data_IF_506816169005
#
_entry.id   IF_506816169005
#
_cell.length_a   1.000
_cell.length_b   1.000
_cell.length_c   1.000
_cell.angle_alpha   90.00
_cell.angle_beta   90.00
_cell.angle_gamma   90.00
#
_symmetry.space_group_name_H-M   'P 1'
#
loop_
_entity.id
_entity.type
_entity.pdbx_description
1 polymer ?
#
# COMPACT_ATOMS: atom_id res chain seq x y z
N UNK A 1 57.37 -23.74 -27.46
CA UNK A 1 57.67 -22.10 -26.37
C UNK A 1 56.48 -22.20 -26.54
N UNK A 2 55.60 -21.43 -24.72
CA UNK A 2 55.88 -22.06 -23.60
C UNK A 2 54.68 -21.52 -23.22
N UNK A 3 54.98 -23.02 -21.74
CA UNK A 3 53.78 -22.40 -20.77
C UNK A 3 52.33 -21.78 -20.90
N UNK A 4 51.77 -22.52 -20.28
CA UNK A 4 50.13 -22.32 -19.65
C UNK A 4 50.70 -21.40 -17.94
N UNK A 5 50.06 -20.95 -17.92
CA UNK A 5 50.13 -20.27 -16.16
C UNK A 5 48.82 -19.54 -15.85
N UNK A 6 47.83 -20.50 -14.89
CA UNK A 6 46.82 -19.75 -14.29
C UNK A 6 46.96 -18.74 -13.99
N UNK A 7 46.18 -17.60 -13.71
CA UNK A 7 45.87 -16.42 -12.45
C UNK A 7 44.13 -15.88 -12.26
N UNK A 8 43.71 -16.69 -11.14
CA UNK A 8 42.86 -16.46 -10.27
C UNK A 8 43.13 -15.02 -10.11
N UNK A 9 41.91 -13.97 -10.39
CA UNK A 9 41.46 -13.09 -10.25
C UNK A 9 40.81 -13.26 -8.98
N UNK A 10 41.14 -12.77 -7.77
CA UNK A 10 40.46 -12.79 -6.64
C UNK A 10 40.04 -10.89 -6.77
N UNK A 11 38.86 -11.03 -6.81
CA UNK A 11 38.18 -9.29 -6.56
C UNK A 11 37.98 -9.11 -5.43
N UNK A 12 38.47 -8.67 -4.59
CA UNK A 12 38.68 -8.31 -3.11
C UNK A 12 37.08 -7.20 -3.40
N UNK A 13 35.69 -7.51 -2.75
CA UNK A 13 34.63 -6.69 -2.70
C UNK A 13 35.22 -6.07 -1.62
N UNK A 14 35.32 -4.86 -1.64
CA UNK A 14 35.56 -4.24 0.15
C UNK A 14 33.80 -4.15 0.27
N UNK A 15 33.74 -4.81 1.19
CA UNK A 15 31.89 -4.61 1.86
C UNK A 15 31.98 -2.88 2.52
N UNK A 16 31.38 -2.38 1.29
CA UNK A 16 30.52 -0.96 1.93
C UNK A 16 28.99 -1.67 3.17
N UNK A 17 29.07 -1.45 3.95
CA UNK A 17 28.21 -1.52 5.37
C UNK A 17 27.23 -0.43 4.77
N UNK A 18 25.95 -1.10 4.14
CA UNK A 18 24.92 -0.41 3.79
C UNK A 18 24.56 -0.20 5.81
N UNK A 19 24.12 0.50 6.11
CA UNK A 19 23.65 0.40 7.56
C UNK A 19 22.79 -0.43 7.89
N UNK A 20 22.83 -1.05 8.87
CA UNK A 20 22.28 -2.48 8.59
C UNK A 20 20.38 -1.93 9.00
N UNK A 21 19.51 -2.04 7.72
CA UNK A 21 18.65 -1.83 8.13
C UNK A 21 17.95 -2.98 8.77
N UNK A 22 18.00 -2.69 10.30
CA UNK A 22 16.69 -3.42 11.51
C UNK A 22 15.89 -3.51 10.63
N UNK A 23 15.44 -4.92 9.85
CA UNK A 23 14.09 -5.28 9.62
C UNK A 23 13.17 -4.77 10.51
N UNK A 24 12.49 -4.03 10.11
CA UNK A 24 11.04 -3.10 10.76
C UNK A 24 10.45 -4.01 10.63
N UNK A 25 10.53 -5.34 11.82
CA UNK A 25 9.46 -6.66 11.53
C UNK A 25 7.92 -5.45 11.97
N UNK A 26 6.84 -6.10 11.63
CA UNK A 26 5.55 -5.47 12.11
C UNK A 26 4.74 -6.00 13.08
N UNK A 27 5.15 -7.63 13.74
CA UNK A 27 5.65 -7.48 14.78
C UNK A 27 6.52 -7.39 15.97
N UNK A 28 6.68 -5.89 16.07
CA UNK A 28 7.86 -5.31 16.68
C UNK A 28 7.45 -5.40 17.69
N UNK A 29 8.19 -5.03 19.05
CA UNK A 29 7.63 -4.60 20.57
C UNK A 29 7.22 -3.97 21.00
N UNK A 30 6.78 -2.99 20.18
CA UNK A 30 6.31 -1.85 20.19
C UNK A 30 4.49 -2.43 19.75
N UNK A 31 4.68 -2.89 19.09
CA UNK A 31 3.09 -3.46 18.60
C UNK A 31 2.49 -4.71 20.12
N UNK A 32 3.77 -5.49 19.93
CA UNK A 32 3.59 -6.37 21.25
C UNK A 32 3.00 -5.56 22.37
N UNK A 33 3.81 -4.74 22.90
CA UNK A 33 3.23 -3.78 24.03
C UNK A 33 1.96 -3.05 23.81
N UNK A 34 1.87 -2.53 22.28
CA UNK A 34 0.64 -2.07 22.57
C UNK A 34 -0.33 -3.30 22.61
N UNK A 35 -0.31 -4.33 22.69
CA UNK A 35 -1.26 -5.61 22.31
C UNK A 35 -1.36 -5.85 24.04
N UNK A 36 -0.55 -6.11 24.85
CA UNK A 36 -0.06 -6.28 26.14
C UNK A 36 -0.97 -5.12 26.69
N UNK A 37 -1.05 -4.07 26.49
CA UNK A 37 -1.61 -2.89 26.87
C UNK A 37 -2.55 -2.98 26.79
N UNK A 38 -3.55 -3.50 25.27
CA UNK A 38 -4.88 -3.45 25.47
C UNK A 38 -5.38 -4.42 26.31
N UNK A 39 -4.88 -5.72 26.36
CA UNK A 39 -5.48 -6.74 27.28
C UNK A 39 -5.52 -6.34 28.48
N UNK A 40 -4.41 -5.80 29.10
CA UNK A 40 -4.61 -4.97 30.63
C UNK A 40 -5.96 -4.26 30.89
N UNK A 41 -6.17 -3.51 30.17
CA UNK A 41 -7.11 -2.40 29.78
C UNK A 41 -8.76 -3.21 29.46
N UNK A 42 -8.69 -4.67 29.02
CA UNK A 42 -9.72 -5.48 28.35
C UNK A 42 -10.46 -4.66 27.42
N UNK A 43 -9.66 -3.94 26.31
CA UNK A 43 -9.63 -3.15 25.10
C UNK A 43 -11.22 -4.35 24.05
N UNK A 44 -12.22 -4.22 23.81
CA UNK A 44 -12.77 -5.08 23.16
C UNK A 44 -12.96 -4.87 21.62
N UNK A 45 -12.32 -3.89 20.80
CA UNK A 45 -11.86 -4.03 19.78
C UNK A 45 -10.73 -4.27 19.43
N UNK A 46 -10.45 -4.86 18.03
CA UNK A 46 -9.16 -4.83 17.63
C UNK A 46 -9.57 -4.73 15.91
N UNK A 47 -8.37 -3.91 15.15
CA UNK A 47 -8.53 -3.54 13.86
C UNK A 47 -7.24 -3.57 13.23
N UNK A 48 -6.82 -4.49 12.43
CA UNK A 48 -5.51 -5.06 12.09
C UNK A 48 -5.78 -4.56 10.31
N UNK A 49 -5.19 -3.83 9.77
CA UNK A 49 -5.01 -3.59 8.33
C UNK A 49 -3.92 -3.69 7.82
N UNK A 50 -3.83 -4.29 6.25
CA UNK A 50 -2.81 -4.37 5.47
C UNK A 50 -2.16 -3.28 5.31
N UNK A 51 -0.49 -3.17 5.44
CA UNK A 51 0.38 -2.43 5.40
C UNK A 51 1.05 -2.81 4.38
N UNK A 52 1.88 -1.96 3.61
CA UNK A 52 1.56 -0.25 3.33
C UNK A 52 0.85 -0.03 2.08
N UNK A 53 -0.77 -0.64 2.56
CA UNK A 53 -1.90 -0.49 1.52
C UNK A 53 -2.16 0.92 1.89
N UNK A 54 -2.37 1.75 0.63
CA UNK A 54 -3.69 2.71 1.11
C UNK A 54 -5.10 2.56 1.62
N UNK A 55 -5.61 1.27 0.76
CA UNK A 55 -6.70 0.86 0.83
C UNK A 55 -6.90 0.52 2.09
N UNK A 56 -6.03 -0.31 2.91
CA UNK A 56 -6.19 -0.58 4.11
C UNK A 56 -6.09 0.34 5.17
N UNK A 57 -5.02 1.68 5.00
CA UNK A 57 -4.55 3.11 5.96
C UNK A 57 -6.07 3.28 6.19
N UNK A 58 -6.89 3.60 4.91
CA UNK A 58 -7.74 4.15 4.36
C UNK A 58 -9.27 3.78 5.27
N UNK A 59 -9.14 2.21 5.31
CA UNK A 59 -10.11 1.46 5.99
C UNK A 59 -9.95 1.49 7.60
N UNK A 60 -8.78 1.94 7.96
CA UNK A 60 -8.45 1.82 9.19
C UNK A 60 -8.92 3.40 10.08
N UNK A 61 -8.73 4.34 8.67
CA UNK A 61 -9.01 5.58 9.06
C UNK A 61 -10.54 5.47 9.33
N UNK A 62 -11.59 4.66 8.58
CA UNK A 62 -12.57 4.70 8.84
C UNK A 62 -13.10 3.80 10.38
N UNK A 63 -12.51 2.99 10.15
CA UNK A 63 -12.87 2.14 11.84
C UNK A 63 -12.12 3.17 12.81
N UNK A 64 -11.20 3.84 12.90
CA UNK A 64 -10.96 4.84 14.17
C UNK A 64 -11.99 6.03 14.14
N UNK A 65 -12.14 6.56 12.99
CA UNK A 65 -13.29 7.76 12.96
C UNK A 65 -14.91 7.09 13.38
N UNK A 66 -14.76 5.98 13.23
CA UNK A 66 -16.26 5.41 13.90
C UNK A 66 -16.21 4.92 15.20
N UNK A 67 -15.07 4.33 15.75
CA UNK A 67 -14.77 3.84 17.15
C UNK A 67 -15.03 5.06 17.92
N UNK A 68 -13.61 6.45 17.89
CA UNK A 68 -13.73 7.56 18.43
C UNK A 68 -14.95 8.44 18.55
N UNK A 69 -15.76 8.33 17.37
CA UNK A 69 -17.38 9.08 17.84
C UNK A 69 -18.02 8.45 18.74
N UNK A 70 -17.93 6.97 19.24
CA UNK A 70 -18.73 5.93 20.20
C UNK A 70 -18.41 6.48 21.33
N UNK A 71 -16.86 6.74 21.49
CA UNK A 71 -16.02 6.50 22.56
C UNK A 71 -15.78 4.98 22.86
N UNK A 72 -15.97 4.06 21.77
CA UNK A 72 -15.46 2.55 22.05
C UNK A 72 -13.80 2.37 22.04
N UNK A 73 -13.69 1.80 22.95
CA UNK A 73 -12.04 1.40 23.21
C UNK A 73 -11.72 0.71 21.86
N UNK A 74 -10.81 0.76 21.48
CA UNK A 74 -10.13 0.21 19.83
C UNK A 74 -9.12 0.44 20.16
N UNK A 75 -8.25 -1.12 19.71
CA UNK A 75 -6.90 -1.23 19.20
C UNK A 75 -6.41 -1.29 17.64
N UNK A 76 -6.01 -0.63 17.13
CA UNK A 76 -5.67 -0.64 15.90
C UNK A 76 -4.37 -0.54 15.52
N UNK A 77 -4.00 -1.60 14.34
CA UNK A 77 -2.49 -1.96 14.24
C UNK A 77 -1.86 -2.16 12.52
N UNK A 78 -1.05 -1.80 12.14
CA UNK A 78 -0.90 -2.25 10.72
C UNK A 78 -0.36 -3.67 10.79
N UNK A 79 -0.77 -4.91 9.94
CA UNK A 79 -0.25 -5.96 9.73
C UNK A 79 0.04 -6.01 8.23
N UNK A 80 1.55 -7.01 8.02
CA UNK A 80 2.22 -7.34 7.09
C UNK A 80 2.08 -8.84 6.75
N UNK A 81 2.35 -9.26 5.54
CA UNK A 81 3.03 -10.75 5.30
C UNK A 81 3.54 -11.22 5.34
N UNK A 82 4.77 -10.24 5.72
CA UNK A 82 6.52 -10.62 5.60
C UNK A 82 6.74 -10.84 7.01
N UNK A 83 6.63 -10.50 8.24
CA UNK A 83 6.57 -10.85 9.45
C UNK A 83 5.25 -10.65 10.31
N UNK A 84 3.79 -11.59 10.39
CA UNK A 84 2.63 -11.08 10.22
C UNK A 84 2.50 -11.04 11.74
N UNK A 85 1.36 -10.24 12.61
CA UNK A 85 1.06 -10.96 13.86
C UNK A 85 0.51 -12.33 13.87
N UNK A 86 0.65 -12.98 14.65
CA UNK A 86 0.46 -14.52 14.49
C UNK A 86 -1.16 -14.46 15.93
N UNK A 87 -1.67 -15.77 15.68
CA UNK A 87 -3.53 -15.62 16.67
C UNK A 87 -2.67 -15.33 18.10
N UNK A 88 -1.81 -16.21 18.19
CA UNK A 88 -1.08 -16.08 19.72
C UNK A 88 -0.75 -14.66 20.30
N UNK A 89 -0.78 -13.91 19.26
CA UNK A 89 -0.78 -12.50 19.78
C UNK A 89 -2.06 -11.75 20.44
N UNK A 90 -3.12 -12.41 20.13
CA UNK A 90 -4.28 -11.59 20.68
C UNK A 90 -4.79 -12.44 21.77
N UNK A 91 -4.27 -13.20 22.43
CA UNK A 91 -5.34 -13.84 23.84
C UNK A 91 -5.70 -12.83 24.62
N UNK A 92 -6.65 -12.28 24.42
CA UNK A 92 -6.88 -11.26 25.35
C UNK A 92 -8.74 -11.70 25.77
N UNK A 93 -8.65 -11.49 27.17
CA UNK A 93 -9.67 -11.91 27.60
C UNK A 93 -11.24 -10.72 27.14
N UNK A 94 -12.08 -10.37 26.88
CA UNK A 94 -12.92 -9.93 26.69
C UNK A 94 -12.78 -9.22 25.22
N UNK A 95 -12.38 -9.71 24.31
CA UNK A 95 -12.00 -9.30 22.77
C UNK A 95 -13.37 -9.37 22.11
N UNK A 96 -14.16 -8.65 21.95
CA UNK A 96 -15.56 -9.22 21.20
C UNK A 96 -15.20 -9.30 20.02
N UNK A 97 -14.68 -7.96 19.07
CA UNK A 97 -14.66 -7.73 17.65
C UNK A 97 -13.35 -7.49 17.58
N UNK A 98 -12.70 -8.03 16.10
CA UNK A 98 -11.76 -8.39 15.34
C UNK A 98 -12.32 -7.56 13.80
N UNK A 99 -11.67 -6.64 13.55
CA UNK A 99 -11.59 -6.18 12.12
C UNK A 99 -10.63 -6.35 11.30
N UNK A 100 -10.25 -6.79 9.80
CA UNK A 100 -9.31 -7.23 9.00
C UNK A 100 -9.79 -6.70 8.20
N UNK A 101 -8.73 -5.39 7.47
CA UNK A 101 -9.38 -4.33 6.64
C UNK A 101 -7.97 -4.51 5.67
N UNK A 102 -8.84 -4.58 4.38
CA UNK A 102 -7.66 -4.99 2.90
C UNK A 102 -7.22 -6.65 3.49
N UNK A 103 -7.26 -7.59 4.27
CA UNK A 103 -7.08 -8.54 3.85
C UNK A 103 -8.14 -9.55 4.36
N UNK A 104 -7.72 -10.58 4.14
CA UNK A 104 -8.70 -11.66 5.03
C UNK A 104 -7.41 -12.83 5.97
N UNK A 105 -6.51 -12.73 5.47
CA UNK A 105 -5.05 -13.67 6.30
C UNK A 105 -4.97 -15.13 5.77
N UNK A 106 -4.39 -15.55 5.74
CA UNK A 106 -3.98 -17.48 5.32
C UNK A 106 -5.20 -17.71 5.66
N UNK A 107 -5.70 -18.84 4.88
CA UNK A 107 -6.64 -20.09 5.44
C UNK A 107 -6.59 -20.29 6.71
N UNK A 108 -7.76 -20.09 7.29
CA UNK A 108 -7.87 -20.52 8.31
C UNK A 108 -7.83 -19.49 9.73
N UNK A 109 -6.71 -18.49 9.09
CA UNK A 109 -6.55 -16.90 10.29
C UNK A 109 -7.53 -16.70 10.76
N UNK A 110 -8.69 -16.05 10.29
CA UNK A 110 -9.72 -15.69 10.56
C UNK A 110 -10.36 -16.30 11.69
N UNK A 111 -10.63 -17.81 11.00
CA UNK A 111 -11.63 -18.76 12.03
C UNK A 111 -10.45 -19.28 13.29
N UNK A 112 -8.91 -19.36 13.09
CA UNK A 112 -8.46 -19.68 14.43
C UNK A 112 -8.54 -17.99 15.63
N UNK A 113 -8.73 -16.66 14.90
CA UNK A 113 -8.65 -15.83 15.54
C UNK A 113 -10.14 -15.45 16.17
N UNK A 114 -11.38 -16.49 15.70
CA UNK A 114 -12.16 -16.38 16.43
C UNK A 114 -12.52 -17.21 17.53
N UNK A 115 -12.03 -18.18 17.28
CA UNK A 115 -12.20 -19.47 17.53
C UNK A 115 -11.24 -19.59 19.36
N UNK A 116 -10.06 -18.39 18.97
CA UNK A 116 -9.21 -18.28 20.56
C UNK A 116 -9.69 -17.63 20.97
N UNK A 117 -10.17 -16.16 20.70
CA UNK A 117 -10.85 -15.12 21.37
C UNK A 117 -12.34 -15.06 21.60
N UNK A 118 -12.54 -15.85 21.34
CA UNK A 118 -14.04 -16.11 21.13
C UNK A 118 -15.26 -14.68 21.18
N UNK A 119 -14.10 -14.32 19.05
CA UNK A 119 -14.74 -13.09 19.26
C UNK A 119 -15.42 -12.82 17.78
N UNK A 120 -16.26 -11.67 17.46
CA UNK A 120 -16.49 -11.65 15.86
C UNK A 120 -15.75 -11.27 15.11
N UNK A 121 -15.39 -12.11 13.73
CA UNK A 121 -14.32 -11.18 13.01
C UNK A 121 -14.78 -10.77 11.45
N UNK A 122 -14.31 -9.47 11.20
CA UNK A 122 -15.22 -8.81 10.37
C UNK A 122 -14.07 -8.55 8.83
N UNK A 123 -14.17 -9.26 8.05
CA UNK A 123 -12.98 -9.15 7.00
C UNK A 123 -13.17 -8.49 5.85
N UNK A 124 -12.30 -7.41 5.17
CA UNK A 124 -12.05 -6.75 3.52
C UNK A 124 -11.30 -7.34 2.89
N UNK A 125 -11.97 -7.60 1.51
CA UNK A 125 -10.49 -7.85 0.49
C UNK A 125 -11.58 -7.35 -0.79
N UNK A 126 -10.34 -6.92 -1.44
CA UNK A 126 -10.96 -6.32 -2.87
C UNK A 126 -10.48 -7.21 -4.14
N UNK A 127 -9.11 -8.14 -3.54
CA UNK A 127 -8.68 -9.00 -4.41
C UNK A 127 -9.35 -10.65 -4.60
N UNK A 128 -9.08 -11.03 -5.99
CA UNK A 128 -9.43 -12.58 -6.48
C UNK A 128 -8.55 -13.28 -5.91
N UNK A 129 -7.07 -13.16 -5.32
CA UNK A 129 -6.18 -14.19 -4.72
C UNK A 129 -7.10 -14.48 -2.81
N UNK A 130 -8.13 -13.52 -2.40
CA UNK A 130 -8.66 -14.01 -1.45
C UNK A 130 -9.56 -14.81 -1.54
N UNK A 131 -10.36 -15.39 -2.07
CA UNK A 131 -11.60 -15.76 -2.42
C UNK A 131 -10.75 -17.76 -2.09
N UNK A 132 -10.06 -18.07 -2.31
CA UNK A 132 -9.55 -19.48 -1.67
C UNK A 132 -9.36 -19.81 -0.44
N UNK A 133 -8.81 -18.20 0.29
CA UNK A 133 -8.95 -17.89 2.00
C UNK A 133 -10.35 -18.86 2.45
N UNK A 134 -11.53 -17.77 1.96
CA UNK A 134 -12.78 -17.90 2.79
C UNK A 134 -13.50 -19.13 2.68
N UNK A 135 -12.96 -19.91 1.71
CA UNK A 135 -13.79 -21.36 1.90
C UNK A 135 -13.83 -22.34 2.65
N UNK A 136 -13.07 -22.44 3.53
CA UNK A 136 -12.72 -22.96 4.61
C UNK A 136 -13.34 -22.50 6.27
N UNK A 137 -14.34 -21.51 6.20
CA UNK A 137 -14.56 -20.86 7.72
C UNK A 137 -16.45 -21.10 8.15
N UNK A 138 -16.45 -22.52 8.42
CA UNK A 138 -17.78 -23.21 9.30
C UNK A 138 -18.00 -22.13 10.34
N UNK A 139 -17.27 -21.15 10.96
CA UNK A 139 -17.59 -20.16 11.35
C UNK A 139 -18.79 -19.16 11.50
N UNK A 140 -20.13 -19.28 11.63
CA UNK A 140 -20.85 -18.31 12.01
C UNK A 140 -20.39 -16.95 12.32
N UNK A 141 -19.34 -16.79 13.04
CA UNK A 141 -18.91 -15.72 13.96
C UNK A 141 -18.07 -14.95 13.07
N UNK A 142 -17.87 -15.71 11.66
CA UNK A 142 -16.67 -15.22 10.65
C UNK A 142 -17.59 -14.38 9.62
N UNK A 143 -17.16 -13.27 8.95
CA UNK A 143 -17.60 -12.24 8.17
C UNK A 143 -17.01 -12.26 7.14
N UNK A 144 -16.80 -12.30 5.91
CA UNK A 144 -15.96 -12.24 4.81
C UNK A 144 -16.84 -11.32 3.77
N UNK A 145 -16.18 -10.04 3.64
CA UNK A 145 -16.88 -8.96 3.06
C UNK A 145 -16.04 -8.81 1.80
N UNK A 146 -16.35 -9.44 0.30
CA UNK A 146 -15.08 -9.89 -0.33
C UNK A 146 -15.58 -9.09 -1.45
N UNK A 147 -15.43 -8.09 -2.29
CA UNK A 147 -15.76 -7.86 -3.50
C UNK A 147 -14.55 -6.98 -4.50
N UNK A 148 -15.22 -7.74 -5.64
CA UNK A 148 -14.24 -7.45 -6.75
C UNK A 148 -14.05 -6.62 -7.38
N UNK A 149 -15.26 -5.86 -7.30
CA UNK A 149 -16.13 -4.60 -8.18
C UNK A 149 -15.80 -3.14 -7.46
N UNK A 150 -15.65 -3.71 -6.15
CA UNK A 150 -15.28 -2.47 -5.21
C UNK A 150 -13.63 -2.49 -4.15
N UNK A 151 -13.06 -1.26 -3.95
CA UNK A 151 -11.99 -1.64 -2.83
C UNK A 151 -12.33 -1.52 -1.80
N UNK A 152 -11.18 -1.91 -0.76
CA UNK A 152 -11.37 -2.55 0.66
C UNK A 152 -11.69 -1.19 1.49
N UNK A 153 -11.16 -0.24 0.78
CA UNK A 153 -11.64 1.14 1.12
C UNK A 153 -12.39 1.88 1.38
N UNK A 154 -13.54 2.01 -0.03
CA UNK A 154 -15.04 1.87 -0.35
C UNK A 154 -15.77 1.13 0.65
N UNK A 155 -15.35 -0.04 0.59
CA UNK A 155 -16.31 -1.00 0.91
C UNK A 155 -16.14 -1.19 2.70
N UNK A 156 -15.07 -0.30 3.18
CA UNK A 156 -14.99 0.38 4.79
C UNK A 156 -15.59 1.37 5.22
N UNK A 157 -15.80 2.28 4.30
CA UNK A 157 -16.65 3.59 4.72
C UNK A 157 -17.59 3.27 4.21
N UNK A 158 -18.66 2.55 3.64
CA UNK A 158 -19.62 2.32 3.35
C UNK A 158 -20.07 1.47 4.47
N UNK A 159 -19.52 0.48 4.81
CA UNK A 159 -19.95 -0.42 6.58
C UNK A 159 -19.80 0.26 7.86
N UNK A 160 -18.62 1.40 7.60
CA UNK A 160 -18.77 2.01 9.13
C UNK A 160 -20.00 3.10 9.03
N UNK A 161 -19.96 3.63 7.94
CA UNK A 161 -20.74 4.53 8.02
C UNK A 161 -22.37 4.34 8.15
N UNK A 162 -22.49 3.19 7.47
CA UNK A 162 -24.32 1.99 7.92
C UNK A 162 -24.16 2.12 9.01
N UNK A 163 -23.08 1.66 9.42
CA UNK A 163 -23.16 0.82 11.14
C UNK A 163 -23.35 2.10 11.96
N UNK A 164 -22.47 3.24 11.91
CA UNK A 164 -22.66 4.57 12.52
C UNK A 164 -24.24 4.70 12.74
N UNK A 165 -24.75 5.30 11.04
CA UNK A 165 -26.10 5.31 11.01
C UNK A 165 -27.05 4.75 12.13
N UNK A 166 -27.15 3.11 11.92
CA UNK A 166 -27.86 2.08 12.24
C UNK A 166 -27.63 2.35 14.07
N UNK A 167 -26.56 2.38 14.68
CA UNK A 167 -26.51 3.32 16.07
C UNK A 167 -27.14 4.23 16.47
N UNK A 168 -27.20 5.28 15.42
CA UNK A 168 -27.34 6.80 15.88
C UNK A 168 -28.86 7.18 15.72
N UNK A 169 -29.79 6.15 14.99
CA UNK A 169 -30.77 6.82 13.97
C UNK A 169 -31.78 6.38 15.95
N UNK A 170 -31.39 6.32 17.49
CA UNK A 170 -31.86 6.57 18.04
C UNK A 170 -32.27 7.94 18.89
N UNK A 171 -30.56 8.33 18.53
CA UNK A 171 -30.71 10.00 18.75
C UNK A 171 -30.36 10.84 17.94
N UNK A 172 -30.90 12.44 18.26
CA UNK A 172 -31.47 13.06 17.58
C UNK A 172 -30.38 14.22 16.39
N UNK A 173 -29.44 13.64 17.04
CA UNK A 173 -27.87 13.96 15.85
C UNK A 173 -27.41 13.06 15.30
N UNK A 174 -27.79 12.83 13.70
CA UNK A 174 -27.42 11.72 13.03
C UNK A 174 -25.97 12.70 12.49
N UNK A 175 -25.05 11.97 13.38
CA UNK A 175 -23.60 12.42 12.95
C UNK A 175 -22.94 11.57 12.41
N UNK A 176 -22.69 12.04 10.47
CA UNK A 176 -21.79 11.63 9.94
C UNK A 176 -20.43 10.79 10.12
N UNK A 177 -19.92 9.85 9.21
CA UNK A 177 -18.56 9.47 9.89
C UNK A 177 -17.34 10.33 9.35
N UNK A 178 -17.74 11.03 8.14
CA UNK A 178 -16.80 12.39 7.48
C UNK A 178 -17.63 13.59 8.58
N UNK A 179 -16.27 14.20 8.44
CA UNK A 179 -17.05 16.02 8.52
C UNK A 179 -17.69 16.42 7.50
N UNK A 180 -18.82 17.60 7.05
CA UNK A 180 -18.93 17.97 5.85
C UNK A 180 -17.34 18.37 5.01
N UNK A 181 -16.55 19.66 5.82
CA UNK A 181 -15.10 19.89 5.42
C UNK A 181 -14.35 18.63 4.92
N UNK A 182 -14.57 17.04 5.75
CA UNK A 182 -13.20 16.40 4.91
C UNK A 182 -13.76 15.66 3.81
N UNK A 183 -15.46 15.56 3.97
CA UNK A 183 -16.29 14.41 2.86
C UNK A 183 -15.86 14.52 1.46
N UNK A 184 -15.52 15.46 0.76
CA UNK A 184 -15.39 15.43 -0.43
C UNK A 184 -14.10 15.35 -0.97
N UNK A 185 -12.91 15.76 -0.36
CA UNK A 185 -11.72 15.77 -0.01
C UNK A 185 -11.22 13.96 -0.28
N UNK A 186 -11.67 13.32 0.95
CA UNK A 186 -11.54 12.24 1.12
C UNK A 186 -11.82 11.10 0.14
N UNK A 187 -13.38 11.81 -0.45
CA UNK A 187 -13.96 10.68 -1.18
C UNK A 187 -13.43 11.13 -2.64
N UNK A 188 -13.11 12.26 -3.09
CA UNK A 188 -12.04 12.67 -4.37
C UNK A 188 -10.34 11.58 -4.27
N UNK A 189 -10.22 11.34 -2.95
CA UNK A 189 -8.64 10.80 -2.96
C UNK A 189 -9.50 9.22 -2.93
N UNK A 190 -10.21 8.97 -2.70
CA UNK A 190 -11.31 7.47 -2.38
C UNK A 190 -11.20 6.79 -4.00
N UNK A 191 -11.95 7.97 -4.77
CA UNK A 191 -11.95 7.00 -6.03
C UNK A 191 -10.75 7.18 -6.80
N UNK A 192 -9.43 8.13 -6.83
CA UNK A 192 -8.25 7.88 -7.06
C UNK A 192 -7.63 5.60 -6.79
N UNK A 193 -8.26 6.13 -5.58
CA UNK A 193 -7.18 4.77 -4.78
C UNK A 193 -7.93 3.56 -5.67
N UNK A 194 -9.41 3.32 -5.77
CA UNK A 194 -9.92 2.38 -6.45
C UNK A 194 -9.82 2.03 -7.64
N UNK A 195 -9.58 3.44 -8.19
CA UNK A 195 -9.16 3.15 -9.90
C UNK A 195 -7.95 2.49 -9.95
N UNK A 196 -7.21 2.70 -9.05
CA UNK A 196 -5.77 1.52 -9.20
C UNK A 196 -5.66 0.31 -8.45
N UNK A 197 -6.43 0.02 -7.25
CA UNK A 197 -6.51 -1.28 -6.41
C UNK A 197 -7.68 -2.04 -7.73
N UNK A 198 -8.30 -1.39 -8.43
CA UNK A 198 -9.48 -2.54 -9.04
C UNK A 198 -8.65 -2.63 -10.80
N UNK A 199 -7.69 -1.78 -10.95
CA UNK A 199 -6.88 -1.57 -12.55
C UNK A 199 -7.45 -1.48 -13.27
N UNK A 200 -8.34 0.08 -13.30
CA UNK A 200 -9.12 0.17 -14.21
C UNK A 200 -8.62 1.30 -15.02
N UNK A 201 -7.68 2.38 -14.69
CA UNK A 201 -6.75 3.46 -15.10
C UNK A 201 -8.28 3.78 -16.24
N UNK A 202 -8.73 4.14 -15.42
CA UNK A 202 -9.90 5.33 -16.34
C UNK A 202 -9.43 6.73 -15.83
N UNK A 203 -8.64 7.10 -14.76
CA UNK A 203 -8.91 8.64 -14.48
C UNK A 203 -7.55 9.29 -14.57
N UNK A 204 -7.20 9.97 -15.91
CA UNK A 204 -6.18 10.73 -16.55
C UNK A 204 -5.22 10.54 -15.82
N UNK A 205 -5.23 11.43 -14.35
CA UNK A 205 -4.39 12.10 -13.41
C UNK A 205 -3.64 10.75 -12.90
N UNK A 206 -3.95 9.31 -12.90
CA UNK A 206 -4.09 8.25 -11.82
C UNK A 206 -2.72 8.14 -12.00
N UNK A 207 -1.72 8.10 -13.50
CA UNK A 207 -0.08 7.90 -12.91
C UNK A 207 0.70 8.91 -12.64
N UNK A 208 0.42 10.24 -12.22
CA UNK A 208 0.92 10.96 -11.01
C UNK A 208 0.49 10.84 -10.30
N UNK A 209 -0.79 10.95 -9.75
CA UNK A 209 -1.13 10.45 -8.10
C UNK A 209 -0.88 9.43 -8.35
N UNK A 210 -0.48 8.28 -8.34
CA UNK A 210 0.27 6.91 -7.95
C UNK A 210 1.61 7.40 -7.44
N UNK A 211 2.36 8.20 -8.30
CA UNK A 211 4.00 8.84 -7.72
C UNK A 211 3.57 9.31 -7.30
N UNK A 212 2.70 10.57 -6.51
CA UNK A 212 2.92 11.26 -5.79
C UNK A 212 2.70 10.82 -4.24
N UNK A 213 1.71 9.50 -4.56
CA UNK A 213 1.35 8.80 -3.18
C UNK A 213 2.57 7.93 -2.87
N UNK A 214 3.66 7.91 -3.66
CA UNK A 214 4.92 6.88 -3.50
C UNK A 214 5.12 7.01 -2.39
N UNK A 215 5.40 8.45 -1.94
CA UNK A 215 6.44 8.69 -0.50
C UNK A 215 5.64 8.66 0.94
N UNK A 216 4.20 8.51 0.57
CA UNK A 216 3.16 8.43 1.47
C UNK A 216 3.12 7.02 1.55
N UNK A 217 3.95 6.39 1.61
CA UNK A 217 3.84 4.58 2.09
C UNK A 217 4.57 4.64 3.58
N UNK A 218 5.54 5.40 3.59
CA UNK A 218 6.27 4.99 4.98
C UNK A 218 5.59 5.32 5.88
N UNK A 219 4.60 6.58 5.75
CA UNK A 219 4.00 7.33 6.81
C UNK A 219 2.35 6.64 7.43
N UNK A 220 1.89 5.07 6.82
CA UNK A 220 1.50 4.52 6.94
C UNK A 220 0.97 3.45 7.87
N UNK A 221 2.41 3.91 9.51
CA UNK A 221 2.21 3.01 10.48
C UNK A 221 1.85 3.84 11.43
N UNK A 222 0.24 3.43 12.01
CA UNK A 222 -0.11 4.22 13.16
C UNK A 222 1.04 4.16 14.15
N UNK A 223 1.72 2.72 14.61
CA UNK A 223 2.00 2.79 15.45
C UNK A 223 3.70 3.54 15.88
N UNK A 224 4.24 4.22 14.11
CA UNK A 224 5.20 4.85 14.47
C UNK A 224 4.82 6.34 14.31
N UNK A 225 3.89 6.59 13.45
CA UNK A 225 3.35 7.82 12.75
C UNK A 225 1.89 8.05 13.53
N UNK A 226 1.77 8.71 15.05
CA UNK A 226 1.01 9.00 15.75
C UNK A 226 -0.23 9.74 15.13
N UNK A 227 0.33 10.94 14.14
CA UNK A 227 -0.31 11.85 13.14
C UNK A 227 -1.28 11.21 12.03
N UNK A 228 -0.69 9.11 11.95
CA UNK A 228 -1.48 9.45 10.72
C UNK A 228 -2.84 9.60 10.41
N UNK A 229 -3.70 9.26 10.96
CA UNK A 229 -4.98 9.60 10.62
C UNK A 229 -5.44 11.22 9.96
N UNK A 230 -5.06 12.24 11.18
CA UNK A 230 -4.78 13.52 10.76
C UNK A 230 -4.25 13.45 9.20
N UNK A 231 -3.64 13.11 9.04
CA UNK A 231 -3.15 13.11 8.28
C UNK A 231 -3.52 13.04 6.50
N UNK A 232 -3.95 11.57 6.98
CA UNK A 232 -4.76 11.07 5.56
C UNK A 232 -6.25 11.53 5.27
N UNK A 233 -6.79 12.38 6.30
CA UNK A 233 -7.91 13.21 5.97
C UNK A 233 -7.42 14.41 5.48
N UNK A 234 -6.02 14.77 5.52
CA UNK A 234 -5.73 16.40 5.06
C UNK A 234 -5.06 15.88 3.27
N UNK A 235 -4.60 14.76 3.09
CA UNK A 235 -4.86 13.87 1.49
C UNK A 235 -5.57 15.16 0.56
N UNK A 236 -4.72 15.55 -0.22
CA UNK A 236 -5.55 16.02 -1.55
C UNK A 236 -5.19 15.92 -2.37
N UNK A 237 -6.32 15.31 -3.76
CA UNK A 237 -5.47 14.74 -4.22
C UNK A 237 -4.93 15.35 -5.60
N UNK A 238 -5.14 16.79 -5.34
CA UNK A 238 -4.29 17.91 -6.38
C UNK A 238 -3.30 18.25 -6.07
N UNK A 239 -2.82 18.33 -4.69
CA UNK A 239 -1.46 18.38 -4.20
C UNK A 239 -0.83 16.86 -4.74
N UNK A 240 -1.10 16.21 -4.48
CA UNK A 240 -0.79 14.51 -4.82
C UNK A 240 -0.45 14.30 -6.37
N UNK A 241 -1.20 14.43 -7.05
CA UNK A 241 -1.13 15.09 -8.72
C UNK A 241 -0.27 15.82 -8.87
N UNK A 242 0.07 17.40 -8.28
CA UNK A 242 0.87 18.12 -8.70
C UNK A 242 1.91 17.69 -8.38
N UNK A 243 1.97 16.95 -6.71
CA UNK A 243 3.42 16.16 -6.52
C UNK A 243 4.28 15.33 -7.41
N UNK A 244 3.17 14.19 -8.38
CA UNK A 244 3.38 13.50 -9.11
C UNK A 244 3.76 14.10 -10.42
N UNK A 245 3.49 14.94 -11.07
CA UNK A 245 3.57 15.59 -12.36
C UNK A 245 5.48 16.24 -12.37
N UNK A 246 5.20 17.02 -11.23
CA UNK A 246 6.56 17.29 -11.07
C UNK A 246 7.79 16.30 -10.85
N UNK A 247 7.36 14.99 -10.45
CA UNK A 247 8.14 14.20 -10.13
C UNK A 247 8.88 13.46 -11.51
N UNK A 248 7.67 13.63 -12.53
CA UNK A 248 7.41 12.67 -13.60
C UNK A 248 8.49 13.71 -14.77
N UNK A 249 8.15 14.94 -14.63
CA UNK A 249 8.70 16.35 -15.27
C UNK A 249 10.44 16.77 -15.37
N UNK A 250 10.71 16.22 -13.66
CA UNK A 250 12.14 16.26 -13.39
C UNK A 250 12.97 14.78 -14.14
N UNK A 251 12.38 13.71 -13.72
CA UNK A 251 12.53 12.38 -15.07
C UNK A 251 12.53 13.14 -15.83
N UNK A 252 11.75 13.77 -16.99
CA UNK A 252 11.76 13.76 -18.29
C UNK A 252 12.78 14.54 -18.54
N UNK A 253 13.34 15.60 -17.79
CA UNK A 253 14.31 16.84 -18.13
C UNK A 253 15.94 15.69 -17.80
N UNK A 254 15.45 15.36 -16.93
CA UNK A 254 16.77 14.62 -16.67
C UNK A 254 17.37 13.38 -17.51
N UNK A 255 16.39 12.55 -18.37
CA UNK A 255 16.25 11.71 -19.15
C UNK A 255 17.19 12.55 -20.53
N UNK A 256 16.35 13.90 -20.71
CA UNK A 256 16.54 14.72 -21.99
C UNK A 256 17.95 14.95 -22.14
N UNK A 257 18.34 15.35 -20.68
CA UNK A 257 19.55 15.98 -20.90
C UNK A 257 20.91 14.88 -21.42
N UNK A 258 21.19 13.21 -20.99
CA UNK A 258 21.61 12.58 -21.42
C UNK A 258 21.28 12.69 -22.63
N UNK A 259 20.33 12.50 -23.44
CA UNK A 259 19.91 12.33 -24.80
C UNK A 259 20.79 13.52 -26.11
N UNK A 260 20.79 14.31 -25.53
CA UNK A 260 21.71 15.30 -26.03
C UNK A 260 23.15 14.76 -26.70
N UNK A 261 23.34 13.71 -25.91
CA UNK A 261 24.78 12.96 -26.16
C UNK A 261 24.39 11.42 -27.11
N UNK A 262 23.31 11.41 -27.50
CA UNK A 262 22.99 10.19 -28.18
C UNK A 262 23.74 10.05 -29.58
N UNK A 263 23.86 8.58 -30.17
CA UNK A 263 24.16 8.19 -31.19
C UNK A 263 23.84 7.13 -31.71
N UNK A 264 24.18 7.13 -33.22
CA UNK A 264 23.53 6.58 -33.71
C UNK A 264 24.15 4.51 -33.49
N UNK A 265 23.55 3.63 -33.35
CA UNK A 265 23.97 1.99 -33.44
C UNK A 265 23.54 1.70 -34.01
N UNK A 266 24.53 1.02 -35.03
CA UNK A 266 24.04 -0.16 -36.30
C UNK A 266 24.00 -1.58 -35.59
N UNK A 267 22.95 -2.46 -35.74
CA UNK A 267 23.18 -3.62 -35.23
C UNK A 267 23.35 -4.95 -36.38
N UNK A 268 24.44 -5.69 -35.94
CA UNK A 268 24.30 -6.31 -36.80
C UNK A 268 25.47 -5.72 -38.16
N UNK A 269 26.54 -4.79 -37.92
CA UNK A 269 26.73 -3.52 -38.86
C UNK A 269 25.71 -3.14 -40.08
N UNK A 270 24.69 -3.34 -39.64
CA UNK A 270 23.54 -2.53 -40.03
C UNK A 270 22.31 -3.88 -41.04
N UNK A 271 22.70 -4.75 -40.72
CA UNK A 271 21.95 -6.00 -41.42
C UNK A 271 20.74 -5.86 -40.74
N UNK A 272 20.52 -5.96 -39.16
CA UNK A 272 19.00 -5.97 -38.59
C UNK A 272 18.74 -4.28 -38.35
N UNK A 273 18.95 -3.15 -39.19
CA UNK A 273 18.61 -2.17 -38.73
C UNK A 273 19.60 -0.66 -37.95
N UNK A 274 19.32 0.02 -37.82
CA UNK A 274 19.48 1.61 -36.67
C UNK A 274 18.56 1.93 -36.04
N UNK A 275 19.63 2.15 -34.75
CA UNK A 275 18.64 2.82 -33.78
C UNK A 275 19.79 4.28 -33.66
N UNK A 276 18.94 4.89 -32.64
CA UNK A 276 19.49 5.57 -31.23
C UNK A 276 19.99 5.10 -29.69
N UNK A 277 21.23 5.14 -29.61
CA UNK A 277 21.44 4.35 -28.46
C UNK A 277 22.54 5.30 -27.49
N UNK A 278 22.36 5.58 -26.11
CA UNK A 278 23.05 6.31 -25.06
C UNK A 278 23.64 5.85 -23.86
N UNK A 279 24.68 6.43 -23.73
CA UNK A 279 25.64 6.16 -22.54
C UNK A 279 24.56 6.61 -21.51
N UNK A 280 24.19 4.69 -20.64
CA UNK A 280 23.60 5.58 -19.07
C UNK A 280 24.12 5.47 -18.24
N UNK A 281 25.43 5.23 -17.95
CA UNK A 281 26.33 5.25 -16.96
C UNK A 281 25.91 5.96 -15.65
N UNK A 282 25.74 5.15 -14.52
CA UNK A 282 25.02 6.08 -13.14
C UNK A 282 23.45 6.13 -13.27
N UNK A 283 22.81 6.40 -13.67
CA UNK A 283 21.20 6.95 -14.44
C UNK A 283 20.53 5.80 -14.37
N UNK A 284 20.66 4.79 -14.34
CA UNK A 284 19.71 3.44 -14.44
C UNK A 284 18.68 3.54 -14.09
N UNK A 285 18.27 4.57 -12.94
CA UNK A 285 17.07 4.91 -12.15
C UNK A 285 15.87 5.40 -13.30
N UNK A 286 16.51 6.08 -14.40
CA UNK A 286 16.17 6.95 -15.31
C UNK A 286 16.08 5.89 -17.11
N UNK A 287 16.12 4.70 -16.89
CA UNK A 287 16.32 4.01 -17.73
C UNK A 287 14.99 3.65 -18.09
N UNK A 288 13.36 3.68 -17.86
CA UNK A 288 12.42 3.68 -18.59
C UNK A 288 11.92 4.95 -19.58
N UNK A 289 12.04 6.53 -18.93
CA UNK A 289 12.27 7.81 -19.91
C UNK A 289 13.24 7.47 -20.76
N UNK A 290 14.46 7.27 -20.80
CA UNK A 290 15.81 7.31 -21.37
C UNK A 290 15.15 6.28 -22.79
N UNK A 291 14.53 5.05 -22.58
CA UNK A 291 13.76 4.04 -23.44
C UNK A 291 13.18 4.46 -24.58
N UNK A 292 12.06 4.90 -23.97
CA UNK A 292 10.70 5.95 -24.47
C UNK A 292 11.16 7.31 -25.29
N UNK A 293 12.23 8.05 -24.46
CA UNK A 293 12.08 8.81 -25.73
C UNK A 293 13.12 8.71 -26.63
N UNK A 294 14.50 7.82 -26.36
CA UNK A 294 15.60 7.31 -27.67
C UNK A 294 14.25 6.65 -28.76
N UNK A 295 13.77 5.70 -28.64
CA UNK A 295 12.28 4.98 -29.27
C UNK A 295 12.06 6.23 -30.27
N UNK A 296 11.53 7.22 -29.61
CA UNK A 296 10.84 8.17 -30.11
C UNK A 296 11.37 9.08 -31.28
N UNK A 297 12.99 9.71 -30.80
CA UNK A 297 13.75 10.12 -31.23
C UNK A 297 14.92 9.53 -32.78
N UNK A 298 14.63 8.62 -32.16
CA UNK A 298 14.73 7.14 -33.50
C UNK A 298 14.15 6.96 -34.38
N UNK A 299 12.51 6.98 -34.38
CA UNK A 299 11.84 7.07 -35.33
C UNK A 299 11.55 8.12 -36.01
N UNK A 300 12.15 9.28 -35.61
CA UNK A 300 11.44 10.76 -35.93
C UNK A 300 12.97 10.94 -36.69
N UNK A 301 13.88 9.99 -36.46
CA UNK A 301 14.77 10.38 -37.14
C UNK A 301 14.96 9.30 -38.85
N UNK A 302 14.11 8.56 -38.77
CA UNK A 302 13.78 7.66 -39.87
C UNK A 302 14.40 6.29 -39.74
N UNK A 303 15.06 5.93 -38.40
CA UNK A 303 15.77 4.98 -38.08
C UNK A 303 14.76 3.35 -37.18
N UNK A 304 15.44 2.91 -37.97
CA UNK A 304 14.14 1.62 -37.68
C UNK A 304 15.07 -0.23 -37.31
N UNK A 305 14.49 -0.39 -36.30
CA UNK A 305 15.06 -1.61 -36.06
C UNK A 305 14.28 -3.19 -36.66
#
# INVERSE_FOLDING_TARGET
MALWLGGKWRATALSLHAPSSRRRSFRSDAALEAITRAAEEKVPNVVLYNYPSFSGAFSALFAHLFHSRLSLPCLILPFSSVEPLRVEDFYVEGLDKCYLLDFVGLKGFASKLSQQSMCEVIAFDHRKSALPQINCSEDLRVTFNVNLEKSSSIAAYEYFSNKLANMMSFDVKATNLLNSEDRDRVETVLKYIEDADLHRWSITEIKAFRIGLGEWRSKLNCITNPYMYKQLLEISSADVVAKGNLYISSRQIAANKLLDKSFKVRLGRGFYGECLGVRADGNSDLSDEIGKQLSLKSATAGLSL
#
